data_IF_456356076121
#
_entry.id   IF_456356076121
#
_cell.length_a   1.000
_cell.length_b   1.000
_cell.length_c   1.000
_cell.angle_alpha   90.00
_cell.angle_beta   90.00
_cell.angle_gamma   90.00
#
_symmetry.space_group_name_H-M   'P 1'
#
loop_
_entity.id
_entity.type
_entity.pdbx_description
1 polymer ?
#
# COMPACT_ATOMS: atom_id res chain seq x y z
N UNK A 1 -31.80 19.78 -32.57
CA UNK A 1 -31.67 19.20 -31.72
C UNK A 1 -30.42 18.36 -32.11
N UNK A 2 -29.20 18.00 -31.91
CA UNK A 2 -27.83 17.00 -32.73
C UNK A 2 -27.61 16.10 -31.77
N UNK A 3 -27.72 15.21 -31.71
CA UNK A 3 -26.80 14.26 -30.80
C UNK A 3 -25.51 13.62 -31.60
N UNK A 4 -24.12 13.43 -30.61
CA UNK A 4 -23.02 12.90 -32.16
C UNK A 4 -22.37 11.99 -31.04
N UNK A 5 -21.49 10.72 -31.55
CA UNK A 5 -20.93 9.94 -31.14
C UNK A 5 -19.74 10.99 -30.37
N UNK A 6 -18.77 10.05 -30.04
CA UNK A 6 -17.97 10.52 -28.99
C UNK A 6 -16.30 11.06 -30.03
N UNK A 7 -16.56 10.56 -31.54
CA UNK A 7 -15.98 10.56 -32.26
C UNK A 7 -16.25 11.90 -33.39
N UNK A 8 -17.40 12.86 -32.88
CA UNK A 8 -18.05 13.59 -34.03
C UNK A 8 -18.73 13.47 -34.55
N UNK A 9 -18.74 11.86 -34.98
CA UNK A 9 -20.02 11.56 -36.09
C UNK A 9 -21.61 11.55 -35.62
N UNK A 10 -22.07 12.39 -36.59
CA UNK A 10 -23.94 12.79 -36.58
C UNK A 10 -24.76 11.26 -35.99
N UNK A 11 -25.23 11.34 -34.84
CA UNK A 11 -25.88 10.23 -34.39
C UNK A 11 -27.25 10.36 -35.37
N UNK A 12 -27.91 11.52 -35.08
CA UNK A 12 -29.52 11.68 -35.21
C UNK A 12 -29.71 13.54 -35.54
N UNK A 13 -30.56 14.24 -36.12
CA UNK A 13 -30.98 15.48 -35.94
C UNK A 13 -32.74 15.72 -35.73
N UNK A 14 -32.73 16.37 -34.70
CA UNK A 14 -34.60 16.49 -34.91
C UNK A 14 -34.81 17.90 -35.12
N UNK A 15 -35.40 18.57 -36.12
CA UNK A 15 -35.61 20.10 -36.20
C UNK A 15 -36.79 20.57 -35.71
N UNK A 16 -37.00 21.66 -35.05
CA UNK A 16 -37.64 22.11 -34.08
C UNK A 16 -39.22 22.43 -34.72
N UNK A 17 -40.66 21.77 -33.59
CA UNK A 17 -41.95 22.14 -33.85
C UNK A 17 -42.34 22.11 -32.93
N UNK A 18 -42.18 20.82 -32.23
CA UNK A 18 -42.52 20.39 -30.69
C UNK A 18 -41.95 20.09 -29.67
N UNK A 19 -41.48 20.89 -28.54
CA UNK A 19 -40.76 20.28 -27.61
C UNK A 19 -41.50 19.28 -26.65
N UNK A 20 -41.44 18.10 -26.30
CA UNK A 20 -42.56 17.33 -25.55
C UNK A 20 -41.79 17.49 -24.21
N UNK A 21 -42.70 18.15 -23.06
CA UNK A 21 -42.46 18.19 -22.01
C UNK A 21 -42.17 17.27 -20.98
N UNK A 22 -41.72 16.38 -21.27
CA UNK A 22 -40.96 15.40 -20.95
C UNK A 22 -40.13 14.44 -21.36
N UNK A 23 -38.79 14.54 -20.94
CA UNK A 23 -37.32 13.85 -21.18
C UNK A 23 -37.08 12.95 -19.66
N UNK A 24 -37.92 11.87 -19.55
CA UNK A 24 -37.35 11.16 -18.26
C UNK A 24 -35.85 10.11 -19.18
N UNK A 25 -35.08 10.60 -18.50
CA UNK A 25 -33.80 9.76 -19.33
C UNK A 25 -33.97 8.93 -17.79
N UNK A 26 -33.97 7.88 -18.09
CA UNK A 26 -33.61 6.45 -17.91
C UNK A 26 -31.98 5.74 -17.80
N UNK A 27 -31.42 5.96 -17.23
CA UNK A 27 -29.73 5.84 -16.99
C UNK A 27 -29.82 4.52 -17.76
N UNK A 28 -30.50 4.01 -18.88
CA UNK A 28 -29.68 2.38 -19.26
C UNK A 28 -28.79 2.86 -20.38
N UNK A 29 -27.53 1.96 -19.75
CA UNK A 29 -26.59 1.88 -20.76
C UNK A 29 -26.76 1.31 -21.86
N UNK A 30 -26.73 2.55 -23.10
CA UNK A 30 -27.01 1.74 -23.96
C UNK A 30 -26.00 1.07 -24.83
N UNK A 31 -25.92 -0.44 -24.77
CA UNK A 31 -24.79 -0.86 -25.31
C UNK A 31 -25.06 -1.14 -27.26
N UNK A 32 -23.91 -0.60 -27.49
CA UNK A 32 -23.65 -0.92 -29.22
C UNK A 32 -23.98 -2.47 -29.35
N UNK A 33 -24.07 -2.48 -30.87
CA UNK A 33 -24.69 -3.67 -31.45
C UNK A 33 -23.09 -4.44 -31.05
N UNK A 34 -21.85 -3.89 -30.98
CA UNK A 34 -20.71 -4.46 -30.99
C UNK A 34 -19.17 -4.51 -29.92
N UNK A 35 -20.17 -4.01 -28.77
CA UNK A 35 -19.38 -4.21 -27.49
C UNK A 35 -19.58 -5.84 -27.36
N UNK A 36 -18.32 -6.23 -28.11
CA UNK A 36 -17.59 -7.60 -27.79
C UNK A 36 -17.25 -7.43 -26.06
N UNK A 37 -18.09 -8.59 -25.33
CA UNK A 37 -17.99 -8.70 -23.94
C UNK A 37 -16.28 -9.11 -23.53
N UNK A 38 -15.80 -8.13 -22.98
CA UNK A 38 -14.46 -8.22 -22.66
C UNK A 38 -14.85 -9.61 -21.97
N UNK A 39 -14.08 -10.79 -22.52
CA UNK A 39 -14.38 -12.18 -21.67
C UNK A 39 -13.59 -11.81 -20.77
N UNK A 40 -14.01 -12.13 -19.03
CA UNK A 40 -13.38 -11.94 -18.13
C UNK A 40 -11.96 -13.46 -18.37
N UNK A 41 -11.22 -13.07 -18.04
CA UNK A 41 -9.62 -14.76 -18.36
C UNK A 41 -10.55 -15.70 -17.60
N UNK A 42 -10.56 -16.94 -18.06
CA UNK A 42 -10.85 -17.93 -18.11
C UNK A 42 -10.15 -18.69 -16.57
N UNK A 43 -9.22 -17.88 -16.07
CA UNK A 43 -8.45 -18.30 -14.90
C UNK A 43 -8.66 -17.43 -13.43
N UNK A 44 -7.26 -17.77 -12.51
CA UNK A 44 -7.43 -17.01 -11.36
C UNK A 44 -6.20 -15.45 -12.13
N UNK A 45 -6.66 -14.44 -11.55
CA UNK A 45 -5.95 -13.35 -12.02
C UNK A 45 -4.54 -13.43 -11.00
N UNK A 46 -3.18 -12.89 -11.91
CA UNK A 46 -2.08 -12.75 -11.03
C UNK A 46 -1.98 -11.57 -10.10
N UNK A 47 -2.80 -10.80 -9.82
CA UNK A 47 -2.96 -9.87 -9.75
C UNK A 47 -3.87 -9.42 -8.08
N UNK A 48 -4.12 -8.99 -7.27
CA UNK A 48 -4.28 -8.92 -5.81
C UNK A 48 -6.13 -8.03 -6.77
N UNK A 49 -7.25 -9.17 -5.81
CA UNK A 49 -8.43 -8.94 -6.36
C UNK A 49 -9.29 -7.77 -5.14
N UNK A 50 -8.97 -7.82 -4.07
CA UNK A 50 -9.59 -7.20 -2.83
C UNK A 50 -8.42 -6.35 -2.22
N UNK A 51 -8.70 -5.22 -1.52
CA UNK A 51 -7.81 -4.70 -0.34
C UNK A 51 -9.33 -4.70 0.63
N UNK A 52 -8.97 -5.43 2.11
CA UNK A 52 -9.50 -5.53 2.80
C UNK A 52 -9.54 -4.56 4.09
N UNK A 53 -8.15 -4.03 4.68
CA UNK A 53 -8.04 -2.68 5.10
C UNK A 53 -6.83 -2.31 4.95
N UNK A 54 -6.88 -0.75 4.88
CA UNK A 54 -5.79 -0.06 4.49
C UNK A 54 -6.08 1.24 5.60
N UNK A 55 -4.84 1.00 6.22
CA UNK A 55 -4.52 1.82 7.57
C UNK A 55 -3.19 2.34 8.12
N UNK A 56 -3.02 3.31 7.31
CA UNK A 56 -1.70 4.06 6.99
C UNK A 56 -1.42 4.53 8.09
N UNK A 57 -0.08 4.69 8.86
CA UNK A 57 -0.08 5.65 9.97
C UNK A 57 0.20 7.14 9.27
N UNK A 58 -0.08 8.12 10.24
CA UNK A 58 0.53 9.10 9.71
C UNK A 58 1.72 9.67 8.43
N UNK A 59 1.72 10.77 7.12
CA UNK A 59 2.88 10.57 6.72
C UNK A 59 2.65 11.32 5.43
N UNK A 60 3.41 12.19 5.00
CA UNK A 60 3.61 12.85 3.91
C UNK A 60 2.46 12.84 2.42
N UNK A 61 2.20 11.74 2.18
CA UNK A 61 1.43 11.32 1.23
C UNK A 61 0.58 10.76 1.49
N UNK A 62 0.24 10.67 2.62
CA UNK A 62 -1.17 9.85 3.15
C UNK A 62 -2.46 10.90 2.91
N UNK A 63 -3.61 10.74 2.35
CA UNK A 63 -4.63 11.70 1.95
C UNK A 63 -4.09 11.84 0.20
N UNK A 64 -3.03 11.63 0.05
CA UNK A 64 -2.40 12.00 -1.22
C UNK A 64 -2.50 10.66 -2.57
N UNK A 65 -2.05 9.90 -1.58
CA UNK A 65 -2.00 8.34 -2.12
C UNK A 65 -2.39 7.05 -1.62
N UNK A 66 -3.98 6.68 -2.04
CA UNK A 66 -5.01 7.25 -2.56
C UNK A 66 -5.26 8.17 -1.95
N UNK A 67 -5.79 9.63 -2.90
CA UNK A 67 -6.45 10.80 -2.76
C UNK A 67 -7.90 10.56 -2.32
N UNK A 68 -7.62 11.13 -0.57
CA UNK A 68 -8.58 11.52 0.06
C UNK A 68 -9.38 12.54 -0.65
N UNK A 69 -10.47 12.35 -0.47
CA UNK A 69 -11.93 13.22 -0.61
C UNK A 69 -12.91 13.37 0.44
N UNK A 70 -13.14 14.90 0.80
CA UNK A 70 -14.08 15.12 1.42
C UNK A 70 -15.39 13.75 1.64
N UNK A 71 -15.65 13.43 2.65
CA UNK A 71 -16.77 12.63 3.05
C UNK A 71 -16.30 11.26 2.70
N UNK A 72 -14.98 10.48 1.99
CA UNK A 72 -14.63 9.59 2.56
C UNK A 72 -14.63 8.49 3.67
N UNK A 73 -14.80 7.48 3.77
CA UNK A 73 -14.50 6.93 4.81
C UNK A 73 -13.77 5.45 4.36
N UNK A 74 -13.39 4.79 5.77
CA UNK A 74 -12.67 3.05 5.85
C UNK A 74 -12.82 2.94 4.27
N UNK A 75 -14.13 2.33 4.17
CA UNK A 75 -14.51 1.40 2.87
C UNK A 75 -14.16 1.63 1.39
N UNK A 76 -14.45 3.46 1.09
CA UNK A 76 -14.19 3.88 0.10
C UNK A 76 -12.63 4.20 0.29
N UNK A 77 -11.76 4.17 1.10
CA UNK A 77 -10.57 4.25 0.64
C UNK A 77 -10.00 2.99 0.70
N UNK A 78 -10.33 2.08 1.49
CA UNK A 78 -10.24 0.59 0.71
C UNK A 78 -10.09 0.41 -0.70
N UNK A 79 -11.73 0.87 -1.31
CA UNK A 79 -11.73 0.94 -2.18
C UNK A 79 -10.70 1.10 -3.55
N UNK A 80 -10.25 2.41 -2.92
CA UNK A 80 -9.14 3.23 -3.92
C UNK A 80 -8.14 2.80 -3.75
N UNK A 81 -7.74 2.14 -2.61
CA UNK A 81 -6.47 1.43 -2.74
C UNK A 81 -6.48 0.50 -3.59
N UNK A 82 -7.54 -0.45 -3.37
CA UNK A 82 -7.96 -1.52 -4.58
C UNK A 82 -8.08 -1.44 -5.90
N UNK A 83 -8.58 -0.21 -6.21
CA UNK A 83 -8.60 0.66 -7.63
C UNK A 83 -7.25 0.95 -7.95
N UNK A 84 -6.42 1.08 -7.11
CA UNK A 84 -4.98 1.77 -7.21
C UNK A 84 -3.89 0.38 -8.16
N UNK A 85 -4.21 -1.21 -6.97
CA UNK A 85 -3.45 -1.85 -7.18
C UNK A 85 -3.85 -3.06 -7.78
N UNK A 86 -5.25 -3.40 -8.18
CA UNK A 86 -5.64 -4.46 -9.07
C UNK A 86 -4.96 -4.40 -10.39
N UNK A 87 -5.47 -5.68 -11.32
CA UNK A 87 -4.73 -5.79 -12.47
C UNK A 87 -3.89 -4.90 -13.18
N UNK A 88 -2.62 -4.82 -12.43
CA UNK A 88 -1.27 -4.54 -12.64
C UNK A 88 -1.17 -2.62 -13.08
N UNK A 89 -2.63 -2.02 -12.36
CA UNK A 89 -2.74 -0.59 -12.51
C UNK A 89 -1.58 0.17 -12.15
N UNK A 90 -0.76 -0.06 -11.86
CA UNK A 90 0.61 0.91 -11.40
C UNK A 90 0.69 2.12 -10.48
N UNK A 91 -0.98 1.66 -9.60
CA UNK A 91 -1.52 3.20 -8.80
C UNK A 91 -0.11 3.06 -7.86
N UNK A 92 -0.45 3.86 -6.75
CA UNK A 92 0.33 4.21 -5.92
C UNK A 92 -0.57 4.34 -4.72
N UNK A 93 0.14 3.34 -3.34
CA UNK A 93 -0.35 3.68 -2.23
C UNK A 93 0.58 3.77 -1.15
N UNK A 94 0.32 4.85 -0.15
CA UNK A 94 1.60 5.34 0.89
C UNK A 94 0.89 4.65 1.93
N UNK A 95 1.87 4.10 3.08
CA UNK A 95 1.68 3.40 3.98
C UNK A 95 1.43 4.42 5.26
N UNK A 96 2.03 5.45 4.99
CA UNK A 96 2.98 6.23 6.15
C UNK A 96 4.05 5.80 6.84
N UNK A 97 4.55 6.60 8.19
CA UNK A 97 5.02 6.36 9.09
C UNK A 97 5.24 4.72 9.38
N UNK A 98 5.77 4.28 10.20
CA UNK A 98 5.82 3.22 11.07
C UNK A 98 4.62 2.41 10.87
N UNK A 99 4.63 1.29 10.98
CA UNK A 99 3.60 0.19 10.97
C UNK A 99 2.28 0.56 10.12
N UNK A 100 2.40 1.62 9.45
CA UNK A 100 0.64 2.06 8.75
C UNK A 100 0.91 0.49 7.25
N UNK A 101 -0.23 0.60 7.24
CA UNK A 101 -0.64 -1.07 6.89
C UNK A 101 -1.47 -0.83 5.78
N UNK A 102 -0.96 -2.12 4.69
CA UNK A 102 -2.77 -2.32 4.13
C UNK A 102 -2.55 -4.18 3.84
N UNK A 103 -3.76 -4.66 3.67
CA UNK A 103 -4.01 -5.92 3.72
C UNK A 103 -4.70 -6.16 2.40
N UNK A 104 -3.80 -6.96 2.00
CA UNK A 104 -4.57 -7.22 0.51
C UNK A 104 -5.06 -9.02 0.32
N UNK A 105 -5.39 -9.81 -0.33
CA UNK A 105 -6.49 -10.79 -1.31
C UNK A 105 -6.28 -10.97 -2.74
N UNK A 106 -6.35 -12.31 -3.31
CA UNK A 106 -6.13 -12.31 -4.30
C UNK A 106 -7.76 -13.60 -4.29
N UNK A 107 -7.65 -13.87 -5.99
CA UNK A 107 -9.49 -14.66 -6.03
C UNK A 107 -9.01 -16.28 -5.88
N UNK A 108 -7.53 -16.15 -5.71
CA UNK A 108 -6.84 -17.85 -5.37
C UNK A 108 -5.81 -17.77 -4.40
N UNK A 109 -5.52 -19.01 -4.02
CA UNK A 109 -4.16 -19.41 -3.09
C UNK A 109 -3.08 -19.20 -3.98
N UNK A 110 -2.22 -18.31 -3.61
CA UNK A 110 -1.06 -18.45 -4.15
C UNK A 110 -0.02 -19.57 -3.30
N UNK A 111 0.02 -20.57 -4.05
CA UNK A 111 0.97 -21.70 -3.73
C UNK A 111 1.79 -22.07 -3.64
N UNK A 112 2.55 -22.19 -2.48
CA UNK A 112 4.47 -22.22 -2.30
C UNK A 112 4.59 -23.25 -3.08
N UNK A 113 6.08 -22.96 -3.64
CA UNK A 113 6.77 -23.87 -4.57
C UNK A 113 8.06 -23.66 -4.44
N UNK A 114 8.53 -24.77 -3.33
CA UNK A 114 9.85 -24.51 -2.89
C UNK A 114 10.64 -24.82 -3.81
N UNK A 115 11.70 -24.22 -3.02
CA UNK A 115 12.83 -23.37 -4.14
C UNK A 115 12.58 -22.60 -4.89
N UNK A 116 11.52 -21.66 -4.87
CA UNK A 116 11.04 -20.79 -6.06
C UNK A 116 10.12 -19.34 -5.10
N UNK A 117 10.97 -18.21 -5.47
CA UNK A 117 9.60 -17.40 -5.32
C UNK A 117 8.36 -17.38 -5.94
N UNK A 118 7.80 -16.88 -4.75
CA UNK A 118 6.21 -17.10 -5.25
C UNK A 118 5.21 -16.03 -5.68
N UNK A 119 5.51 -14.93 -4.92
CA UNK A 119 5.21 -13.59 -5.51
C UNK A 119 5.96 -12.45 -5.58
N UNK A 120 6.14 -11.39 -5.99
CA UNK A 120 6.53 -10.28 -5.71
C UNK A 120 5.96 -8.81 -5.36
N UNK A 121 6.45 -7.87 -4.79
CA UNK A 121 5.79 -7.11 -4.48
C UNK A 121 6.57 -5.49 -5.53
N UNK A 122 5.67 -4.43 -5.71
CA UNK A 122 6.10 -3.75 -6.47
C UNK A 122 5.91 -2.86 -5.88
N UNK A 123 7.12 -1.63 -5.67
CA UNK A 123 7.19 -0.38 -4.92
C UNK A 123 7.96 0.52 -5.70
N UNK A 124 8.12 1.89 -5.17
CA UNK A 124 8.92 3.22 -5.36
C UNK A 124 10.09 2.81 -5.74
N UNK A 125 11.39 1.93 -4.59
CA UNK A 125 12.31 1.97 -4.55
C UNK A 125 13.19 1.99 -5.66
N UNK A 126 14.25 2.84 -5.54
CA UNK A 126 15.64 2.97 -6.77
C UNK A 126 16.66 2.92 -6.00
N UNK A 127 17.92 3.28 -6.54
CA UNK A 127 19.09 3.32 -5.92
C UNK A 127 19.32 4.15 -4.77
N UNK A 128 19.96 4.05 -3.18
CA UNK A 128 19.93 4.79 -2.51
C UNK A 128 18.28 5.11 -1.95
N UNK A 129 17.26 4.89 -2.46
CA UNK A 129 15.87 5.71 -1.81
C UNK A 129 15.04 4.08 -1.71
N UNK A 130 15.23 3.64 -0.40
CA UNK A 130 14.54 2.14 -0.32
C UNK A 130 13.89 2.55 1.57
N UNK A 131 12.75 2.02 1.14
CA UNK A 131 11.61 2.61 2.49
C UNK A 131 11.20 1.17 2.41
N UNK A 132 11.93 0.30 3.17
CA UNK A 132 11.59 -1.28 3.65
C UNK A 132 10.40 -1.41 4.61
N UNK A 133 9.35 -2.09 3.64
CA UNK A 133 8.37 -2.82 4.55
C UNK A 133 7.98 -4.08 4.96
N UNK A 134 7.70 -4.16 6.13
CA UNK A 134 8.08 -5.84 6.92
C UNK A 134 6.48 -6.25 5.57
N UNK A 135 6.40 -7.85 5.58
CA UNK A 135 5.70 -8.84 4.73
C UNK A 135 4.82 -9.77 5.99
N UNK A 136 3.37 -9.38 6.24
CA UNK A 136 2.98 -10.74 6.29
C UNK A 136 2.27 -11.86 5.52
N UNK A 137 1.77 -12.90 5.93
CA UNK A 137 1.31 -13.58 4.54
C UNK A 137 0.20 -14.46 5.74
N UNK A 138 -0.70 -15.06 5.37
CA UNK A 138 -2.20 -15.83 6.19
C UNK A 138 -2.63 -16.54 4.74
N UNK A 139 -2.62 -18.10 5.16
CA UNK A 139 -3.22 -19.03 4.82
C UNK A 139 -4.74 -19.34 5.36
N UNK A 140 -6.17 -19.00 4.46
CA UNK A 140 -6.97 -19.28 4.86
C UNK A 140 -7.68 -20.66 5.16
N UNK A 141 -7.44 -20.91 6.62
CA UNK A 141 -7.84 -22.67 6.66
C UNK A 141 -8.76 -23.11 6.78
N UNK A 142 -9.69 -22.13 7.51
CA UNK A 142 -11.23 -22.64 7.89
C UNK A 142 -11.73 -22.10 6.20
N UNK A 143 -11.43 -21.13 5.03
CA UNK A 143 -12.42 -21.23 3.99
C UNK A 143 -13.29 -20.21 4.39
N UNK A 144 -13.25 -19.09 5.18
CA UNK A 144 -14.18 -18.24 5.64
C UNK A 144 -14.13 -16.49 4.36
N UNK A 145 -12.95 -16.73 3.63
CA UNK A 145 -12.49 -15.52 2.90
C UNK A 145 -11.88 -14.06 3.52
N UNK A 146 -11.53 -14.05 4.83
CA UNK A 146 -10.93 -13.24 5.45
C UNK A 146 -9.75 -13.97 6.64
N UNK A 147 -9.14 -13.32 6.76
CA UNK A 147 -7.74 -13.36 7.41
C UNK A 147 -8.21 -13.39 8.95
N UNK A 148 -7.98 -14.59 9.94
CA UNK A 148 -8.01 -14.52 11.12
C UNK A 148 -6.84 -14.27 11.61
N UNK A 149 -7.01 -14.00 13.15
CA UNK A 149 -5.18 -13.61 13.78
C UNK A 149 -4.70 -14.13 13.87
N UNK A 150 -5.23 -15.82 14.10
CA UNK A 150 -4.15 -17.00 14.26
C UNK A 150 -3.49 -17.38 13.20
N UNK A 151 -4.15 -16.45 11.85
CA UNK A 151 -3.52 -17.19 10.59
C UNK A 151 -2.07 -16.85 9.91
N UNK A 152 -2.12 -15.19 10.95
CA UNK A 152 -1.26 -14.51 10.58
C UNK A 152 0.49 -15.00 10.85
N UNK A 153 1.40 -14.99 9.77
CA UNK A 153 2.70 -15.25 9.86
C UNK A 153 3.75 -14.00 9.44
N UNK A 154 4.49 -13.50 10.14
CA UNK A 154 5.70 -13.04 9.19
C UNK A 154 6.60 -13.58 8.61
N UNK A 155 6.89 -13.21 7.31
CA UNK A 155 7.91 -13.69 5.94
C UNK A 155 9.48 -12.78 7.15
N UNK A 156 10.36 -13.92 7.03
CA UNK A 156 12.07 -13.47 7.31
C UNK A 156 12.63 -12.97 6.42
N UNK A 157 13.30 -11.74 7.07
CA UNK A 157 14.22 -10.91 5.91
C UNK A 157 15.77 -10.87 6.79
N UNK A 158 16.55 -10.37 5.52
CA UNK A 158 17.65 -10.33 5.90
C UNK A 158 18.35 -9.43 7.99
N UNK A 159 17.40 -8.75 8.07
CA UNK A 159 17.87 -8.41 9.79
C UNK A 159 17.06 -8.60 10.38
N UNK A 160 15.88 -9.84 10.62
CA UNK A 160 15.53 -10.30 11.15
C UNK A 160 16.40 -11.00 12.78
N UNK A 161 17.54 -11.19 12.54
CA UNK A 161 18.23 -11.85 13.12
C UNK A 161 19.64 -10.49 13.70
N UNK A 162 19.40 -9.64 13.18
CA UNK A 162 20.05 -7.73 13.97
C UNK A 162 19.92 -7.90 14.98
N UNK A 163 20.71 -7.65 15.72
CA UNK A 163 20.05 -7.27 17.23
C UNK A 163 19.12 -5.75 17.73
N UNK A 164 19.93 -5.54 16.67
CA UNK A 164 18.86 -3.57 16.50
C UNK A 164 17.67 -4.21 15.79
N UNK A 165 16.73 -5.04 15.77
CA UNK A 165 15.90 -5.16 15.28
C UNK A 165 14.99 -5.62 16.94
N UNK A 166 13.35 -4.75 16.81
CA UNK A 166 12.57 -5.19 17.82
C UNK A 166 11.61 -5.64 17.49
N UNK A 167 10.86 -6.96 18.27
CA UNK A 167 9.65 -7.16 17.88
C UNK A 167 9.03 -7.13 18.91
N UNK A 168 8.09 -6.93 18.39
CA UNK A 168 6.81 -6.32 19.68
C UNK A 168 6.54 -4.84 19.73
N UNK A 169 7.67 -4.47 19.06
CA UNK A 169 7.87 -2.81 19.12
C UNK A 169 6.74 -1.68 18.61
N UNK A 170 5.90 -1.07 19.17
CA UNK A 170 4.95 -0.24 19.43
C UNK A 170 4.89 0.93 19.59
N UNK A 171 4.01 1.68 18.36
CA UNK A 171 3.97 3.28 18.16
C UNK A 171 2.95 3.94 18.49
N UNK A 172 2.37 5.14 18.87
CA UNK A 172 1.05 6.09 18.95
C UNK A 172 1.21 6.90 18.67
N UNK A 173 0.62 7.29 17.43
CA UNK A 173 0.81 8.79 16.88
C UNK A 173 -0.54 9.42 17.52
N UNK A 174 -0.21 10.53 17.60
CA UNK A 174 -1.19 11.63 18.33
C UNK A 174 -1.83 12.73 17.52
N UNK A 175 -3.12 12.86 17.10
CA UNK A 175 -3.68 13.78 15.79
C UNK A 175 -3.00 15.19 16.75
N UNK A 176 -2.83 15.51 15.14
CA UNK A 176 -1.83 17.22 15.18
C UNK A 176 -2.96 18.40 15.27
N UNK A 177 -3.48 19.45 16.01
CA UNK A 177 -3.99 20.56 15.53
C UNK A 177 -4.35 20.97 14.64
N UNK A 178 -5.05 21.13 13.96
CA UNK A 178 -5.82 21.72 12.25
C UNK A 178 -4.44 22.92 11.68
N UNK A 179 -4.37 23.83 12.62
CA UNK A 179 -3.97 24.71 12.52
C UNK A 179 -2.24 25.20 12.50
N UNK A 180 -1.92 24.26 11.75
CA UNK A 180 -0.49 24.24 11.51
C UNK A 180 0.20 24.70 10.09
N UNK A 181 1.41 25.87 10.67
CA UNK A 181 2.07 25.90 9.35
C UNK A 181 2.17 25.07 8.58
N UNK A 182 2.56 25.82 7.67
CA UNK A 182 3.10 25.17 6.45
C UNK A 182 4.85 24.09 6.37
N UNK A 183 5.27 24.59 7.13
CA UNK A 183 6.66 24.33 7.82
C UNK A 183 6.52 24.46 9.62
N UNK A 184 6.51 22.52 10.07
CA UNK A 184 6.28 22.26 11.35
C UNK A 184 6.95 21.18 11.67
N UNK A 185 8.09 21.59 12.25
CA UNK A 185 9.24 20.50 12.94
C UNK A 185 8.51 19.43 13.75
N UNK A 186 7.67 20.04 14.84
CA UNK A 186 6.82 19.21 15.75
C UNK A 186 5.54 18.94 15.38
N UNK A 187 5.05 18.50 13.91
CA UNK A 187 3.87 18.22 13.78
C UNK A 187 2.92 17.45 14.32
N UNK A 188 3.25 16.12 14.24
CA UNK A 188 2.37 14.65 14.93
C UNK A 188 3.18 13.89 15.46
N UNK A 189 3.07 14.16 16.90
CA UNK A 189 3.96 13.50 18.20
C UNK A 189 3.45 12.17 17.74
N UNK A 190 4.83 11.34 18.32
CA UNK A 190 4.53 9.75 18.37
C UNK A 190 5.25 9.50 19.62
N UNK A 191 4.96 8.55 20.36
CA UNK A 191 5.49 8.07 21.80
C UNK A 191 5.56 6.08 21.17
N UNK A 192 6.67 5.61 22.03
CA UNK A 192 6.60 4.34 21.40
C UNK A 192 6.91 3.56 23.28
N UNK A 193 6.83 2.34 22.56
CA UNK A 193 7.01 1.30 24.02
C UNK A 193 8.88 1.08 24.35
N UNK A 194 9.81 1.65 24.07
CA UNK A 194 10.80 2.19 24.27
C UNK A 194 10.86 3.11 25.06
N UNK A 195 9.73 3.61 25.31
CA UNK A 195 10.33 5.17 26.35
C UNK A 195 10.63 6.67 25.45
N UNK A 196 10.65 6.55 23.96
CA UNK A 196 11.26 7.18 23.07
C UNK A 196 9.93 8.40 22.70
N UNK A 197 9.99 9.70 22.34
CA UNK A 197 9.15 10.49 21.90
C UNK A 197 9.73 10.81 20.64
N UNK A 198 8.96 11.40 19.50
CA UNK A 198 9.04 12.29 18.79
C UNK A 198 8.20 12.49 17.92
N UNK A 199 8.22 13.80 16.71
CA UNK A 199 7.65 13.92 15.71
C UNK A 199 7.77 13.66 14.52
N UNK A 200 7.00 13.58 13.56
CA UNK A 200 6.84 13.52 12.06
C UNK A 200 6.88 15.12 11.64
N UNK A 201 7.94 15.38 11.11
CA UNK A 201 8.05 16.93 10.60
C UNK A 201 7.19 17.17 9.42
N UNK A 202 6.34 18.62 9.20
CA UNK A 202 6.47 18.72 7.96
C UNK A 202 6.71 19.35 6.98
N UNK A 203 6.85 19.38 6.06
CA UNK A 203 7.96 19.76 4.79
C UNK A 203 7.29 20.44 4.35
N UNK A 204 8.20 21.63 3.48
CA UNK A 204 7.13 22.64 2.55
C UNK A 204 6.73 22.50 1.24
N UNK A 205 6.85 21.09 0.82
CA UNK A 205 6.62 20.73 -0.72
C UNK A 205 5.32 20.02 -0.39
N UNK A 206 4.87 19.37 1.17
CA UNK A 206 3.53 18.52 1.56
C UNK A 206 2.96 19.42 2.46
N UNK A 207 2.07 20.24 1.78
CA UNK A 207 1.10 21.30 2.66
C UNK A 207 -0.02 20.67 3.36
N UNK A 208 -0.78 19.77 2.67
CA UNK A 208 -1.89 18.70 3.47
C UNK A 208 -1.98 18.21 4.55
N UNK A 209 -2.68 17.79 5.02
CA UNK A 209 -2.49 17.24 6.20
C UNK A 209 -2.59 15.91 6.03
N UNK A 210 -0.93 14.88 6.95
CA UNK A 210 -0.30 14.03 6.65
C UNK A 210 -1.30 13.20 7.76
N UNK A 211 -2.15 13.44 8.91
CA UNK A 211 -2.83 12.22 9.68
C UNK A 211 -4.14 11.77 8.84
N UNK A 212 -4.46 10.19 8.72
CA UNK A 212 -5.58 10.39 7.36
C UNK A 212 -6.81 10.78 8.22
N UNK A 213 -7.46 11.28 7.17
CA UNK A 213 -8.67 12.52 7.32
C UNK A 213 -10.16 11.60 7.68
N UNK A 214 -9.80 10.34 6.89
CA UNK A 214 -10.73 9.22 7.05
C UNK A 214 -11.04 8.92 8.93
N UNK A 215 -9.80 9.04 9.51
CA UNK A 215 -9.85 8.44 10.36
C UNK A 215 -10.79 9.27 11.71
N UNK A 216 -10.88 9.39 12.59
CA UNK A 216 -11.75 10.14 13.41
C UNK A 216 -10.88 10.12 14.67
N UNK A 217 -10.26 9.10 15.40
CA UNK A 217 -9.42 8.74 16.14
C UNK A 217 -8.46 10.00 16.65
N UNK A 218 -8.07 10.54 18.20
CA UNK A 218 -7.18 11.02 18.19
C UNK A 218 -5.70 10.29 18.81
N UNK A 219 -5.98 9.29 18.38
CA UNK A 219 -4.35 8.18 18.30
C UNK A 219 -4.73 7.17 17.64
N UNK A 220 -3.47 6.94 16.69
CA UNK A 220 -3.61 5.49 16.07
C UNK A 220 -2.38 4.31 16.57
N UNK A 221 -2.31 3.81 17.13
CA UNK A 221 -1.13 3.01 17.14
C UNK A 221 -0.95 1.54 16.81
N UNK A 222 0.13 1.46 16.59
CA UNK A 222 0.98 0.10 15.69
C UNK A 222 1.75 -0.68 16.43
N UNK A 223 1.69 -2.00 15.84
CA UNK A 223 2.37 -3.16 16.88
C UNK A 223 2.97 -3.78 15.43
N UNK A 224 4.04 -4.09 15.24
CA UNK A 224 5.27 -5.06 14.68
C UNK A 224 6.73 -4.98 15.09
N UNK A 225 7.11 -5.33 13.80
CA UNK A 225 8.98 -5.98 13.92
C UNK A 225 9.08 -4.67 13.49
N UNK A 226 10.30 -3.98 14.54
CA UNK A 226 11.33 -2.41 13.71
C UNK A 226 12.27 -3.21 13.40
N UNK A 227 12.76 -2.24 11.92
CA UNK A 227 13.91 -3.10 11.60
C UNK A 227 14.91 -1.59 12.27
N UNK A 228 16.22 -2.00 12.16
CA UNK A 228 17.01 -0.88 12.24
C UNK A 228 17.10 0.20 11.22
N UNK A 229 17.45 1.58 11.02
CA UNK A 229 17.51 2.54 10.57
C UNK A 229 18.63 2.43 9.80
N UNK A 230 18.02 2.36 8.50
CA UNK A 230 18.81 2.54 6.40
C UNK A 230 19.25 3.53 6.21
N UNK A 231 18.94 4.77 7.19
CA UNK A 231 19.28 6.17 6.18
C UNK A 231 20.71 6.23 6.76
N UNK A 232 21.77 6.62 6.13
CA UNK A 232 23.05 7.14 5.67
C UNK A 232 22.81 8.49 5.44
N UNK A 233 23.72 9.41 6.37
CA UNK A 233 23.44 10.95 6.06
C UNK A 233 25.19 11.57 6.12
N UNK A 234 24.80 11.72 5.10
CA UNK A 234 26.58 12.29 4.64
C UNK A 234 26.30 13.85 4.57
N UNK A 235 27.28 14.79 5.44
CA UNK A 235 27.15 16.39 5.72
C UNK A 235 28.37 16.78 4.59
N UNK A 236 28.52 17.78 3.90
CA UNK A 236 29.42 18.35 2.86
C UNK A 236 29.09 19.85 2.78
N UNK A 237 29.80 20.87 3.10
CA UNK A 237 29.54 22.26 3.02
C UNK A 237 28.27 22.58 4.14
N UNK A 238 28.05 21.93 5.29
CA UNK A 238 26.60 21.90 5.96
C UNK A 238 25.70 21.79 5.43
N UNK A 239 25.63 21.06 4.14
CA UNK A 239 24.29 20.33 3.35
C UNK A 239 24.03 18.87 3.60
N UNK A 240 23.07 18.54 4.38
CA UNK A 240 23.03 16.65 4.79
C UNK A 240 22.60 16.26 3.67
N UNK A 241 23.06 15.37 3.20
CA UNK A 241 22.56 14.27 2.16
C UNK A 241 22.28 13.31 2.60
N UNK A 242 21.27 12.65 2.23
CA UNK A 242 20.67 11.08 3.09
C UNK A 242 20.71 10.38 1.57
N UNK A 243 20.70 8.71 2.27
CA UNK A 243 20.57 7.77 1.31
C UNK A 243 20.60 6.83 2.04
N UNK A 244 18.99 6.40 1.69
CA UNK A 244 17.97 5.47 2.47
C UNK A 244 18.83 3.81 1.70
N UNK A 245 19.86 3.19 2.27
CA UNK A 245 20.41 1.86 1.72
C UNK A 245 19.31 0.78 1.79
N UNK A 246 19.24 -0.07 0.56
CA UNK A 246 18.47 -1.37 0.74
C UNK A 246 18.81 -2.32 1.99
N UNK A 247 17.89 -3.11 2.26
CA UNK A 247 18.38 -4.20 2.81
C UNK A 247 18.70 -5.69 2.16
N UNK A 248 19.47 -6.54 2.38
CA UNK A 248 19.67 -7.33 1.08
C UNK A 248 18.26 -8.22 0.62
N UNK A 249 17.61 -8.77 1.32
CA UNK A 249 16.27 -9.05 0.64
C UNK A 249 15.09 -9.32 1.99
N UNK A 250 13.75 -9.70 1.57
CA UNK A 250 12.74 -10.38 2.33
C UNK A 250 11.63 -8.67 2.77
N UNK A 251 12.01 -7.37 2.40
CA UNK A 251 11.30 -6.28 2.50
C UNK A 251 10.44 -5.86 1.51
N UNK A 252 9.11 -5.46 1.42
CA UNK A 252 8.85 -4.99 0.32
C UNK A 252 9.34 -3.49 0.16
N UNK A 253 9.21 -2.59 -1.20
CA UNK A 253 9.61 -1.27 -1.22
C UNK A 253 11.24 -1.42 -0.78
N UNK A 254 12.14 -2.42 -1.16
CA UNK A 254 13.29 -2.45 -0.13
C UNK A 254 14.68 -1.94 -1.77
N UNK A 255 14.00 -3.17 -3.00
CA UNK A 255 14.86 -3.58 -3.87
C UNK A 255 14.35 -2.72 -5.06
N UNK A 256 14.64 -2.44 -6.38
CA UNK A 256 14.03 -1.51 -7.40
C UNK A 256 13.06 -3.04 -8.07
N UNK A 257 12.07 -2.50 -8.74
CA UNK A 257 11.43 -4.04 -9.02
C UNK A 257 11.86 -4.75 -10.04
N UNK A 258 12.92 -4.14 -10.71
CA UNK A 258 13.59 -5.27 -11.62
C UNK A 258 14.59 -6.42 -11.32
N UNK A 259 14.91 -6.05 -10.27
CA UNK A 259 15.28 -6.76 -9.09
C UNK A 259 14.46 -8.17 -8.74
N UNK A 260 15.59 -9.37 -8.63
CA UNK A 260 15.04 -10.53 -8.22
C UNK A 260 14.69 -10.45 -6.36
N UNK A 261 15.41 -9.61 -5.58
CA UNK A 261 15.63 -9.54 -4.55
C UNK A 261 14.28 -8.52 -4.02
N UNK A 262 13.47 -8.30 -4.89
CA UNK A 262 11.80 -7.54 -4.95
C UNK A 262 10.91 -8.87 -4.83
N UNK A 263 11.25 -10.30 -5.27
CA UNK A 263 10.40 -11.35 -4.98
C UNK A 263 10.79 -11.87 -3.61
N UNK A 264 9.32 -12.79 -3.25
CA UNK A 264 9.60 -13.42 -2.01
C UNK A 264 8.87 -15.04 -1.84
N UNK A 265 9.71 -15.68 -1.12
CA UNK A 265 9.66 -17.00 -0.80
C UNK A 265 8.68 -17.50 0.51
N UNK A 266 7.45 -18.21 0.32
CA UNK A 266 6.22 -18.36 1.33
C UNK A 266 7.53 -19.23 1.97
N UNK A 267 8.04 -20.18 2.00
CA UNK A 267 9.22 -20.49 2.38
C UNK A 267 9.99 -20.01 3.55
N UNK A 268 10.37 -18.30 3.35
CA UNK A 268 10.42 -17.72 4.47
C UNK A 268 9.52 -17.56 5.65
N UNK A 269 8.56 -17.91 6.00
CA UNK A 269 7.89 -17.54 7.21
C UNK A 269 8.19 -18.65 8.20
N UNK A 270 7.75 -17.43 9.55
CA UNK A 270 8.25 -17.84 10.86
C UNK A 270 6.93 -17.24 11.72
N UNK A 271 7.21 -18.34 12.56
CA UNK A 271 6.09 -18.18 14.41
C UNK A 271 6.71 -17.13 14.73
N UNK A 272 6.07 -16.42 15.73
CA UNK A 272 6.35 -15.62 16.55
C UNK A 272 7.32 -15.97 17.47
N UNK A 273 7.89 -16.97 17.32
CA UNK A 273 9.21 -17.33 18.18
C UNK A 273 10.61 -17.20 17.44
N UNK A 274 10.27 -17.08 15.75
CA UNK A 274 10.82 -16.50 14.86
C UNK A 274 11.46 -18.66 14.11
N UNK A 275 10.89 -19.35 14.56
CA UNK A 275 10.76 -20.46 14.12
C UNK A 275 10.41 -20.95 12.44
N UNK A 276 11.19 -21.22 11.73
CA UNK A 276 10.39 -21.68 10.13
C UNK A 276 9.00 -22.55 10.34
N UNK A 277 7.97 -21.80 9.09
CA UNK A 277 6.85 -22.61 9.85
C UNK A 277 6.34 -22.75 7.73
N UNK A 278 5.79 -24.24 7.31
CA UNK A 278 5.47 -24.14 5.89
C UNK A 278 4.47 -23.94 6.34
N UNK A 279 3.86 -23.36 5.40
CA UNK A 279 2.46 -23.16 4.40
C UNK A 279 2.34 -23.59 3.08
N UNK A 280 1.07 -24.23 2.97
CA UNK A 280 0.94 -24.88 1.36
C UNK A 280 0.68 -23.70 1.06
N UNK A 281 0.72 -22.66 1.05
CA UNK A 281 0.26 -21.14 0.38
C UNK A 281 -0.06 -20.19 0.76
N UNK A 282 -0.65 -19.06 0.44
CA UNK A 282 -1.23 -18.19 1.27
C UNK A 282 -2.46 -17.37 0.25
N UNK A 283 -3.51 -16.79 1.36
CA UNK A 283 -4.37 -16.18 0.59
C UNK A 283 -4.31 -14.93 0.88
N UNK A 284 -3.66 -14.04 2.08
CA UNK A 284 -3.65 -12.89 2.04
C UNK A 284 -2.34 -12.45 2.31
N UNK A 285 -2.02 -11.45 2.08
CA UNK A 285 -0.83 -10.35 2.22
C UNK A 285 -1.08 -8.92 3.58
N UNK A 286 -0.19 -8.98 4.40
CA UNK A 286 -0.43 -7.66 4.71
C UNK A 286 1.38 -7.09 4.55
N UNK A 287 1.53 -5.98 4.54
CA UNK A 287 2.46 -5.12 3.85
C UNK A 287 2.79 -3.65 5.06
N UNK A 288 3.29 -3.37 5.92
CA UNK A 288 2.98 -2.20 7.01
C UNK A 288 4.90 -2.22 6.63
N UNK A 289 4.86 -0.56 6.78
CA UNK A 289 6.41 0.33 7.28
C UNK A 289 7.14 -0.42 8.49
N UNK A 290 8.34 -0.56 8.02
CA UNK A 290 9.26 -1.35 9.25
C UNK A 290 10.06 -0.55 9.81
N UNK A 291 10.25 0.76 9.31
CA UNK A 291 11.30 1.56 10.00
C UNK A 291 10.92 2.91 10.64
N UNK A 292 11.28 3.13 11.62
CA UNK A 292 10.74 4.81 12.35
C UNK A 292 11.80 5.34 11.96
N UNK A 293 11.73 6.21 11.12
CA UNK A 293 13.04 7.29 11.02
C UNK A 293 12.21 8.39 10.23
N UNK A 294 13.40 9.59 10.35
CA UNK A 294 12.90 10.88 9.64
C UNK A 294 14.44 11.37 8.91
N UNK A 295 14.27 12.05 7.44
CA UNK A 295 15.59 11.87 6.58
C UNK A 295 15.51 13.23 6.43
N UNK A 296 15.39 14.41 7.05
CA UNK A 296 15.47 15.59 6.75
C UNK A 296 14.30 16.32 5.73
N UNK A 297 14.84 16.56 5.28
CA UNK A 297 14.07 17.31 3.82
C UNK A 297 13.00 16.18 3.27
N UNK A 298 13.53 14.39 3.29
CA UNK A 298 13.11 13.32 2.76
C UNK A 298 11.71 13.70 3.15
N UNK A 299 11.46 13.95 4.59
CA UNK A 299 10.52 12.99 5.70
C UNK A 299 10.55 12.32 6.36
N UNK A 300 9.68 11.64 6.36
CA UNK A 300 9.53 10.63 7.27
C UNK A 300 9.67 9.26 6.48
N UNK A 301 10.25 8.12 6.45
CA UNK A 301 10.39 7.31 5.50
C UNK A 301 8.59 6.37 5.54
N UNK A 302 8.43 5.85 4.46
CA UNK A 302 7.22 5.76 3.93
C UNK A 302 7.12 4.30 3.05
N UNK A 303 6.33 3.36 3.35
CA UNK A 303 6.56 2.13 2.59
C UNK A 303 5.55 2.38 1.37
N UNK A 304 5.42 2.42 0.29
CA UNK A 304 4.84 2.55 -1.21
C UNK A 304 4.57 1.28 -1.59
N UNK A 305 3.39 0.62 -1.88
CA UNK A 305 2.88 -0.19 -2.83
C UNK A 305 2.38 -0.15 -4.30
N UNK A 306 2.99 -0.52 -5.07
CA UNK A 306 2.53 0.05 -6.58
C UNK A 306 2.14 -1.66 -6.99
N UNK A 307 2.04 -2.88 -6.44
CA UNK A 307 0.82 -3.81 -6.81
C UNK A 307 1.55 -4.85 -5.96
N UNK A 308 0.89 -6.20 -6.14
CA UNK A 308 1.19 -7.40 -6.11
C UNK A 308 1.02 -8.66 -6.95
N UNK A 309 1.94 -9.53 -7.28
CA UNK A 309 2.28 -10.45 -8.62
C UNK A 309 2.01 -12.16 -7.87
N UNK A 310 1.46 -12.84 -8.08
CA UNK A 310 2.03 -14.10 -8.23
C UNK A 310 2.49 -14.61 -9.35
N UNK A 311 3.53 -15.15 -8.51
CA UNK A 311 4.78 -15.27 -10.02
C UNK A 311 4.60 -16.53 -11.04
N UNK A 312 3.73 -17.08 -10.14
CA UNK A 312 3.48 -18.98 -10.93
C UNK A 312 2.35 -18.68 -11.78
N UNK A 313 1.45 -18.01 -12.43
CA UNK A 313 0.87 -17.07 -12.82
C UNK A 313 1.13 -16.38 -14.33
N UNK A 314 2.40 -15.59 -14.11
CA UNK A 314 2.84 -14.72 -14.92
C UNK A 314 3.91 -15.90 -15.70
N UNK A 315 4.24 -16.89 -15.11
CA UNK A 315 5.51 -17.32 -16.36
C UNK A 315 4.78 -18.61 -16.80
N UNK A 316 3.56 -18.74 -16.88
CA UNK A 316 2.54 -19.74 -17.68
C UNK A 316 2.06 -18.78 -18.76
N UNK A 317 2.39 -18.08 -19.48
CA UNK A 317 2.24 -16.87 -20.60
C UNK A 317 3.33 -16.82 -21.38
#
# INVERSE_FOLDING_TARGET
>A
LYCFSQEGKKLWSHTTGDIPSRFAFTKKKFRGPDEIPEEKPSGPSPYISKVLDYHPAPGQFVNLLPKYENGDNQEIMNAKACEALKNNNQGTVSLGGYGGYIVVGFDHTIENVSGSHDFKILGNAFNNNSEPGIVRVAYDQNKNGIPDENEWYELAGSEHSNPATIQNYNITYYRPSENVSATEEQYIRWSDSEGQEGYISKVSYHIQSYYPQWVTNQQMSFTGTLLRKNAVVTENNGVKNWKLTPFDWGYADNQPNNSTAAEFDIDWTIDKNRNPITLPGIDFIMIYTGVNQTCGWIGETSTEVLGIIDLHLIQKQ
#
